data_IF_585312409838
#
_entry.id   IF_585312409838
#
_cell.length_a   1.000
_cell.length_b   1.000
_cell.length_c   1.000
_cell.angle_alpha   90.00
_cell.angle_beta   90.00
_cell.angle_gamma   90.00
#
_symmetry.space_group_name_H-M   'P 1'
#
loop_
_entity.id
_entity.type
_entity.pdbx_description
1 polymer ?
#
# COMPACT_ATOMS: atom_id res chain seq x y z
N UNK A 1 -61.45 8.70 44.41
CA UNK A 1 -60.94 7.53 43.74
C UNK A 1 -59.73 7.84 43.50
N UNK A 2 -58.62 7.64 43.86
CA UNK A 2 -56.83 8.33 43.60
C UNK A 2 -56.42 7.28 42.63
N UNK A 3 -56.23 7.10 41.30
CA UNK A 3 -54.70 6.52 40.74
C UNK A 3 -54.22 7.59 39.93
N UNK A 4 -52.82 8.02 40.46
CA UNK A 4 -51.46 8.24 40.40
C UNK A 4 -50.96 7.98 39.04
N UNK A 5 -50.49 9.47 38.51
CA UNK A 5 -49.30 9.78 38.02
C UNK A 5 -48.18 9.24 38.67
N UNK A 6 -47.47 8.30 38.24
CA UNK A 6 -46.07 7.95 39.33
C UNK A 6 -44.93 8.09 38.88
N UNK A 7 -44.95 9.85 38.84
CA UNK A 7 -42.96 10.41 38.61
C UNK A 7 -42.61 9.57 39.63
N UNK A 8 -41.61 8.20 38.87
CA UNK A 8 -40.80 7.67 40.37
C UNK A 8 -39.13 7.72 40.01
N UNK A 9 -38.65 8.39 40.18
CA UNK A 9 -37.08 8.33 40.34
C UNK A 9 -36.60 7.46 39.09
N UNK A 10 -35.92 8.66 38.65
CA UNK A 10 -34.68 7.58 37.84
C UNK A 10 -34.27 6.90 39.04
N UNK A 11 -33.87 5.94 39.09
CA UNK A 11 -33.03 4.98 39.92
C UNK A 11 -31.95 4.78 40.51
N UNK A 12 -31.25 5.63 41.72
CA UNK A 12 -29.87 5.91 41.46
C UNK A 12 -29.18 4.70 41.66
N UNK A 13 -29.82 3.45 41.49
CA UNK A 13 -29.43 1.96 41.22
C UNK A 13 -29.28 1.74 39.42
N UNK A 14 -29.48 2.40 38.74
CA UNK A 14 -29.22 2.60 37.48
C UNK A 14 -28.27 3.17 36.70
N UNK A 15 -28.00 4.45 37.96
CA UNK A 15 -26.68 5.25 37.67
C UNK A 15 -25.39 4.51 38.31
N UNK A 16 -25.75 3.71 39.07
CA UNK A 16 -24.44 2.81 40.14
C UNK A 16 -24.47 1.44 39.01
N UNK A 17 -25.76 1.00 38.35
CA UNK A 17 -25.76 -0.07 37.13
C UNK A 17 -24.70 0.09 36.50
N UNK A 18 -25.02 1.61 35.75
CA UNK A 18 -24.08 2.07 34.53
C UNK A 18 -22.77 2.11 35.48
N UNK A 19 -22.62 2.71 36.02
CA UNK A 19 -21.06 2.89 36.98
C UNK A 19 -20.07 1.85 36.66
N UNK A 20 -20.91 0.66 37.54
CA UNK A 20 -20.47 -0.86 38.29
C UNK A 20 -20.14 -1.60 36.51
N UNK A 21 -21.04 -1.54 35.65
CA UNK A 21 -20.90 -2.03 34.06
C UNK A 21 -19.45 -1.24 33.37
N UNK A 22 -19.06 -0.16 33.62
CA UNK A 22 -18.23 0.28 32.97
C UNK A 22 -17.01 -0.03 33.69
N UNK A 23 -16.84 0.41 35.27
CA UNK A 23 -15.91 -0.21 35.84
C UNK A 23 -15.59 -1.75 36.08
N UNK A 24 -16.56 -2.54 35.46
CA UNK A 24 -16.21 -3.87 35.42
C UNK A 24 -15.81 -4.31 34.05
N UNK A 25 -15.90 -3.54 32.98
CA UNK A 25 -15.38 -3.15 31.57
C UNK A 25 -13.66 -2.56 31.75
N UNK A 26 -13.70 -2.51 32.55
CA UNK A 26 -12.10 -1.86 33.20
C UNK A 26 -11.07 -2.83 33.67
N UNK A 27 -11.70 -4.06 34.43
CA UNK A 27 -11.12 -5.27 34.87
C UNK A 27 -10.94 -6.65 34.13
N UNK A 28 -10.63 -6.56 32.94
CA UNK A 28 -10.43 -7.26 32.08
C UNK A 28 -9.23 -6.96 30.93
N UNK A 29 -8.83 -6.08 30.94
CA UNK A 29 -7.14 -5.93 30.86
C UNK A 29 -6.03 -7.12 31.67
N UNK A 30 -6.55 -8.11 30.92
CA UNK A 30 -5.32 -8.95 30.83
C UNK A 30 -4.30 -8.46 30.79
N UNK A 31 -3.27 -8.23 31.86
CA UNK A 31 -2.34 -7.67 31.68
C UNK A 31 -1.21 -9.21 31.29
N UNK A 32 -1.21 -8.85 29.69
CA UNK A 32 0.11 -9.79 29.03
C UNK A 32 1.17 -9.19 29.80
N UNK A 33 2.33 -10.37 30.91
CA UNK A 33 3.44 -9.68 31.12
C UNK A 33 4.43 -9.14 30.20
N UNK A 34 5.11 -8.26 30.53
CA UNK A 34 5.81 -8.04 29.59
C UNK A 34 6.98 -8.90 29.02
N UNK A 35 7.38 -9.70 29.51
CA UNK A 35 8.29 -10.76 29.24
C UNK A 35 7.62 -11.54 28.14
N UNK A 36 6.24 -11.76 27.54
CA UNK A 36 5.58 -12.06 26.37
C UNK A 36 5.44 -11.48 25.41
N UNK A 37 5.31 -9.80 25.53
CA UNK A 37 5.31 -8.95 24.23
C UNK A 37 6.63 -8.66 23.48
N UNK A 38 7.89 -9.00 24.67
CA UNK A 38 8.90 -8.94 24.00
C UNK A 38 9.24 -10.27 23.09
N UNK A 39 8.49 -11.77 23.10
CA UNK A 39 9.01 -12.39 22.80
C UNK A 39 8.30 -12.49 21.26
N UNK A 40 6.94 -12.24 20.94
CA UNK A 40 6.98 -11.78 20.24
C UNK A 40 7.20 -10.65 18.89
N UNK A 41 7.62 -9.33 19.17
CA UNK A 41 8.67 -8.34 18.97
C UNK A 41 10.05 -8.73 18.67
N UNK A 42 10.33 -10.15 18.20
CA UNK A 42 11.82 -10.68 17.22
C UNK A 42 11.86 -9.23 16.85
N UNK A 43 12.97 -7.96 17.69
CA UNK A 43 13.26 -6.94 17.31
C UNK A 43 14.14 -6.97 15.62
N UNK A 44 14.11 -5.97 15.01
CA UNK A 44 14.83 -6.34 13.90
C UNK A 44 15.82 -7.03 13.49
N UNK A 45 15.47 -8.37 12.91
CA UNK A 45 16.96 -9.16 13.28
C UNK A 45 17.63 -8.15 11.90
N UNK A 46 19.03 -8.35 12.92
CA UNK A 46 20.18 -7.65 12.20
C UNK A 46 20.09 -7.47 11.07
N UNK A 47 19.87 -6.66 10.11
CA UNK A 47 19.78 -7.29 8.27
C UNK A 47 21.60 -7.04 8.18
N UNK A 48 21.69 -7.88 8.02
CA UNK A 48 23.69 -7.50 7.78
C UNK A 48 23.84 -6.53 6.33
N UNK A 49 24.02 -4.84 7.21
CA UNK A 49 24.36 -4.23 6.43
C UNK A 49 24.58 -4.30 4.63
N UNK A 50 25.55 -5.39 4.48
CA UNK A 50 26.32 -5.93 3.19
C UNK A 50 24.80 -6.52 2.25
N UNK A 51 23.93 -6.85 2.97
CA UNK A 51 22.53 -7.38 2.19
C UNK A 51 21.69 -6.13 1.01
N UNK A 52 21.95 -4.96 2.44
CA UNK A 52 21.14 -4.03 1.68
C UNK A 52 21.91 -2.97 0.80
N UNK A 53 23.31 -3.05 0.38
CA UNK A 53 24.45 -2.60 -0.41
C UNK A 53 23.85 -3.46 -1.71
N UNK A 54 23.30 -4.79 -1.67
CA UNK A 54 22.63 -5.25 -3.32
C UNK A 54 21.77 -4.51 -3.96
N UNK A 55 20.98 -3.76 -3.15
CA UNK A 55 20.05 -3.00 -3.59
C UNK A 55 20.49 -1.84 -4.57
N UNK A 56 19.96 -1.69 -5.86
CA UNK A 56 20.18 -0.71 -6.67
C UNK A 56 18.78 0.00 -7.23
N UNK A 57 18.74 1.12 -7.49
CA UNK A 57 17.79 2.00 -8.30
C UNK A 57 18.05 2.41 -9.61
N UNK A 58 19.22 2.54 -9.14
CA UNK A 58 19.87 3.10 -11.01
C UNK A 58 20.96 1.68 -11.49
N UNK A 59 20.22 0.91 -12.01
CA UNK A 59 21.49 -0.25 -12.53
C UNK A 59 21.99 0.37 -13.80
N UNK A 60 23.79 0.55 -13.69
CA UNK A 60 24.21 0.64 -14.24
C UNK A 60 24.76 -0.50 -15.53
N UNK A 61 25.30 -0.01 -16.67
CA UNK A 61 25.36 -1.01 -18.03
C UNK A 61 26.64 -2.01 -17.37
N UNK A 62 26.33 -3.44 -17.40
CA UNK A 62 27.54 -4.20 -17.06
C UNK A 62 26.47 -4.63 -15.51
N UNK A 63 26.19 -3.81 -15.08
CA UNK A 63 25.18 -5.02 -13.88
C UNK A 63 24.87 -6.41 -14.21
N UNK A 64 24.79 -6.92 -12.88
CA UNK A 64 24.29 -8.56 -13.10
C UNK A 64 23.02 -8.57 -12.01
N UNK A 65 21.60 -8.00 -12.89
CA UNK A 65 20.31 -8.03 -11.89
C UNK A 65 19.73 -9.09 -11.86
N UNK A 66 19.50 -9.51 -10.70
CA UNK A 66 18.70 -11.17 -10.34
C UNK A 66 17.48 -10.65 -10.41
N UNK A 67 16.71 -10.17 -9.69
CA UNK A 67 15.49 -9.91 -8.96
C UNK A 67 15.03 -8.18 -9.37
N UNK A 68 13.88 -8.21 -9.52
CA UNK A 68 12.68 -6.69 -9.50
C UNK A 68 12.15 -6.75 -8.17
N UNK A 69 11.96 -5.60 -7.19
CA UNK A 69 11.58 -5.51 -6.20
C UNK A 69 10.11 -4.17 -6.49
N UNK A 70 9.34 -4.12 -6.02
CA UNK A 70 8.33 -3.76 -6.14
C UNK A 70 8.03 -3.03 -4.32
N UNK A 71 8.26 -1.65 -4.61
CA UNK A 71 8.02 -0.90 -3.30
C UNK A 71 6.85 0.77 -3.54
N UNK A 72 6.67 0.68 -2.27
CA UNK A 72 5.45 1.96 -2.36
C UNK A 72 6.35 2.75 -1.24
N UNK A 73 7.07 4.30 -1.63
CA UNK A 73 7.62 5.68 -0.90
C UNK A 73 6.85 6.50 -1.18
N UNK A 74 7.45 7.74 -0.49
CA UNK A 74 7.24 9.01 -0.32
C UNK A 74 7.68 9.50 -1.80
N UNK A 75 7.23 10.21 -2.65
CA UNK A 75 7.84 10.74 -3.77
C UNK A 75 9.17 11.63 -3.36
N UNK A 76 9.29 11.99 -2.59
CA UNK A 76 11.01 12.58 -2.05
C UNK A 76 11.79 11.92 -2.15
N UNK A 77 11.57 10.51 -1.84
CA UNK A 77 12.41 9.43 -1.24
C UNK A 77 12.96 8.90 -2.86
N UNK A 78 12.18 8.64 -3.60
CA UNK A 78 12.51 7.98 -4.85
C UNK A 78 12.34 8.90 -6.37
N UNK A 79 12.92 10.50 -5.77
CA UNK A 79 12.84 11.10 -6.96
C UNK A 79 13.91 10.48 -8.09
N UNK A 80 15.61 9.83 -7.61
CA UNK A 80 16.23 9.78 -8.18
C UNK A 80 16.29 8.28 -9.04
N UNK A 81 14.84 7.47 -8.98
CA UNK A 81 15.08 6.23 -9.53
C UNK A 81 14.29 6.74 -10.65
N UNK A 82 15.22 5.85 -12.17
CA UNK A 82 14.77 5.63 -13.00
C UNK A 82 13.64 4.88 -13.24
N UNK A 83 13.29 3.95 -12.54
CA UNK A 83 11.84 3.37 -12.38
C UNK A 83 10.44 4.35 -11.39
N UNK A 84 9.69 4.91 -11.70
CA UNK A 84 9.27 5.56 -10.77
C UNK A 84 7.63 5.87 -11.43
N UNK A 85 6.78 6.33 -10.46
CA UNK A 85 5.29 6.61 -11.11
C UNK A 85 4.13 7.21 -9.98
N UNK A 86 4.17 8.64 -10.03
CA UNK A 86 3.47 9.33 -8.85
C UNK A 86 2.28 8.60 -9.06
N UNK A 87 1.49 7.63 -7.71
CA UNK A 87 0.38 7.35 -7.58
C UNK A 87 -0.65 8.53 -6.84
N UNK A 88 -1.60 9.13 -7.71
CA UNK A 88 -2.40 9.77 -7.44
C UNK A 88 -4.21 9.44 -6.68
N UNK A 89 -4.95 10.27 -6.00
CA UNK A 89 -5.66 9.66 -5.45
C UNK A 89 -7.05 9.76 -6.59
N UNK A 90 -7.65 8.45 -6.68
CA UNK A 90 -8.48 7.98 -7.84
C UNK A 90 -9.60 7.22 -7.91
N UNK A 91 -9.89 6.35 -8.74
CA UNK A 91 -11.12 4.84 -8.37
C UNK A 91 -10.42 4.04 -9.28
N UNK A 92 -9.74 3.68 -9.16
CA UNK A 92 -8.99 2.74 -10.11
C UNK A 92 -8.62 1.31 -9.10
N UNK A 93 -9.21 0.47 -9.47
CA UNK A 93 -8.39 -1.04 -8.55
C UNK A 93 -7.20 -1.13 -8.86
N UNK A 94 -6.96 -2.27 -7.48
CA UNK A 94 -5.27 -2.11 -7.69
C UNK A 94 -4.50 -2.90 -8.32
N UNK A 95 -5.15 -3.77 -9.15
CA UNK A 95 -4.72 -4.44 -10.28
C UNK A 95 -4.43 -3.70 -11.57
N UNK A 96 -5.75 -2.90 -12.06
CA UNK A 96 -5.48 -2.48 -13.03
C UNK A 96 -4.40 -1.22 -12.56
N UNK A 97 -4.23 -0.81 -11.64
CA UNK A 97 -2.85 0.00 -11.62
C UNK A 97 -1.51 -0.19 -11.51
N UNK A 98 -1.70 -1.79 -11.40
CA UNK A 98 -0.09 -2.47 -11.57
C UNK A 98 -0.07 -2.68 -12.99
N UNK A 99 -1.36 -3.22 -13.64
CA UNK A 99 -0.98 -3.54 -14.83
C UNK A 99 -0.53 -2.09 -15.66
N UNK A 100 -0.89 -1.17 -15.28
CA UNK A 100 -0.77 0.43 -15.84
C UNK A 100 0.68 0.48 -15.75
N UNK A 101 1.32 0.35 -14.42
CA UNK A 101 2.56 0.31 -14.25
C UNK A 101 3.83 -0.22 -14.45
N UNK A 102 3.32 -1.55 -14.70
CA UNK A 102 4.34 -2.51 -15.85
C UNK A 102 4.38 -2.03 -16.93
N UNK A 103 3.40 -1.91 -17.58
CA UNK A 103 3.07 -1.22 -19.10
C UNK A 103 3.96 -0.11 -19.32
N UNK A 104 3.92 0.92 -18.47
CA UNK A 104 4.98 2.13 -18.01
C UNK A 104 6.31 1.72 -18.13
N UNK A 105 6.86 0.88 -17.20
CA UNK A 105 7.92 0.45 -17.22
C UNK A 105 8.99 -0.51 -18.27
N UNK A 106 8.00 -1.16 -18.55
CA UNK A 106 8.19 -2.07 -19.61
C UNK A 106 8.72 -0.70 -21.49
N UNK A 107 7.91 0.05 -21.13
CA UNK A 107 8.03 1.31 -22.39
C UNK A 107 9.17 1.91 -22.05
N UNK A 108 9.95 2.45 -20.73
CA UNK A 108 10.76 3.16 -20.10
C UNK A 108 12.29 2.05 -20.02
N UNK A 109 12.16 0.89 -20.20
CA UNK A 109 12.91 -0.21 -19.97
C UNK A 109 14.04 0.18 -21.16
N UNK A 110 14.93 0.17 -21.10
CA UNK A 110 16.47 0.18 -22.13
C UNK A 110 16.79 -1.00 -22.56
N UNK A 111 17.31 -1.98 -21.48
CA UNK A 111 17.73 -3.49 -21.66
C UNK A 111 16.65 -4.14 -21.75
N UNK A 112 16.99 -5.06 -22.66
CA UNK A 112 16.00 -6.61 -21.97
C UNK A 112 16.18 -7.31 -21.11
N UNK A 113 17.08 -7.31 -20.28
CA UNK A 113 17.51 -7.78 -19.03
C UNK A 113 16.42 -6.94 -17.68
N UNK A 114 15.92 -5.45 -18.15
CA UNK A 114 15.31 -4.84 -17.36
C UNK A 114 14.16 -5.52 -17.38
N UNK A 115 13.39 -5.73 -18.72
CA UNK A 115 11.80 -5.75 -19.45
C UNK A 115 11.63 -7.37 -18.70
N UNK A 116 12.52 -8.05 -19.04
CA UNK A 116 12.22 -9.37 -18.35
C UNK A 116 12.07 -9.38 -16.68
N UNK A 117 12.88 -8.75 -15.98
CA UNK A 117 12.75 -8.60 -14.37
C UNK A 117 11.35 -8.14 -13.89
N UNK A 118 11.50 -6.80 -14.85
CA UNK A 118 9.76 -6.16 -14.46
C UNK A 118 8.68 -7.16 -14.95
N UNK A 119 8.74 -7.99 -15.78
CA UNK A 119 7.25 -9.18 -16.43
C UNK A 119 7.39 -10.45 -15.18
N UNK A 120 8.53 -10.33 -14.53
CA UNK A 120 8.76 -11.39 -13.75
C UNK A 120 8.08 -10.94 -12.08
N UNK A 121 8.18 -9.63 -12.16
CA UNK A 121 7.03 -9.12 -10.79
C UNK A 121 5.85 -9.75 -10.64
N UNK A 122 5.31 -10.71 -9.63
CA UNK A 122 3.88 -10.68 -9.64
C UNK A 122 2.81 -9.65 -9.58
N UNK A 123 1.68 -10.01 -10.25
CA UNK A 123 0.83 -8.57 -9.69
C UNK A 123 0.10 -8.63 -8.44
N UNK A 124 0.71 -9.79 -7.49
CA UNK A 124 -0.06 -9.69 -6.09
C UNK A 124 0.80 -8.89 -5.07
N UNK A 125 2.16 -9.25 -5.70
CA UNK A 125 3.19 -8.46 -5.13
C UNK A 125 3.11 -7.05 -4.98
N UNK A 126 3.04 -6.26 -6.44
CA UNK A 126 2.72 -5.18 -7.11
C UNK A 126 1.42 -4.75 -6.11
N UNK A 127 0.39 -5.31 -6.34
CA UNK A 127 -0.98 -5.09 -5.84
C UNK A 127 -0.75 -5.12 -4.17
N UNK A 128 0.32 -5.68 -3.46
CA UNK A 128 0.16 -5.50 -1.70
C UNK A 128 0.95 -4.11 -2.17
N UNK A 129 1.63 -3.35 -2.63
CA UNK A 129 2.49 -2.29 -2.72
C UNK A 129 1.69 -1.31 -2.70
N UNK A 130 0.40 -1.11 -3.95
CA UNK A 130 0.06 -0.37 -4.52
C UNK A 130 -1.29 0.28 -3.39
N UNK A 131 -1.40 1.55 -3.15
CA UNK A 131 -2.44 1.95 -2.09
C UNK A 131 -3.94 1.95 -2.82
N UNK A 132 -4.85 1.74 -2.02
CA UNK A 132 -6.59 1.40 -2.40
C UNK A 132 -6.76 2.96 -3.01
N UNK A 133 -7.42 3.12 -4.11
CA UNK A 133 -8.33 4.28 -4.25
C UNK A 133 -7.48 5.14 -4.83
N UNK A 134 -6.68 4.62 -5.79
CA UNK A 134 -5.48 5.47 -6.55
C UNK A 134 -5.29 5.65 -7.80
N UNK A 135 -4.56 6.48 -8.87
CA UNK A 135 -4.58 6.61 -10.52
C UNK A 135 -3.74 6.35 -10.89
N UNK A 136 -2.42 5.92 -11.72
CA UNK A 136 -1.04 6.22 -11.74
C UNK A 136 -0.80 7.46 -12.53
N UNK A 137 -0.08 8.67 -11.95
CA UNK A 137 -0.24 9.89 -12.97
C UNK A 137 1.00 9.38 -14.26
N UNK A 138 0.03 8.77 -15.16
CA UNK A 138 0.93 8.66 -16.60
C UNK A 138 1.25 9.62 -17.26
N UNK A 139 1.40 10.68 -17.31
CA UNK A 139 1.18 12.07 -17.79
C UNK A 139 1.74 11.93 -19.32
N UNK A 140 3.03 11.49 -19.86
CA UNK A 140 4.06 10.36 -20.36
C UNK A 140 3.06 9.72 -21.70
N UNK A 141 2.14 8.86 -21.47
CA UNK A 141 1.20 7.57 -21.75
C UNK A 141 0.23 7.90 -22.79
N UNK A 142 -0.40 9.27 -22.01
CA UNK A 142 -1.05 10.16 -23.14
C UNK A 142 -0.75 10.30 -24.39
N UNK A 143 -0.06 10.95 -24.86
CA UNK A 143 0.46 11.99 -25.73
C UNK A 143 0.67 10.57 -27.24
N UNK A 144 0.92 9.59 -26.41
CA UNK A 144 1.33 8.11 -27.36
C UNK A 144 0.01 7.28 -27.83
N UNK A 145 -0.79 7.54 -27.06
CA UNK A 145 -2.23 6.68 -27.56
C UNK A 145 -3.07 7.72 -28.61
N UNK A 146 -2.92 9.14 -28.38
CA UNK A 146 -3.58 9.87 -29.79
C UNK A 146 -2.93 9.41 -31.22
N UNK A 147 -1.56 8.96 -31.14
CA UNK A 147 -0.69 9.20 -32.33
C UNK A 147 -1.05 7.73 -32.83
N UNK A 148 -1.68 6.97 -32.52
CA UNK A 148 -2.09 5.68 -32.72
C UNK A 148 -3.57 5.46 -33.22
N UNK A 149 -3.86 6.51 -33.31
CA UNK A 149 -5.72 6.48 -33.80
C UNK A 149 -6.22 6.73 -35.19
N UNK A 150 -4.82 7.77 -35.55
CA UNK A 150 -5.46 8.85 -37.03
C UNK A 150 -4.43 7.85 -37.76
N UNK A 151 -4.07 6.66 -37.84
CA UNK A 151 -3.59 5.65 -39.33
C UNK A 151 -4.60 4.60 -39.34
N UNK A 152 -5.66 4.30 -39.60
CA UNK A 152 -7.01 3.33 -39.81
C UNK A 152 -7.61 4.01 -40.54
N UNK A 153 -8.07 4.34 -41.83
CA UNK A 153 -8.85 4.98 -42.48
C UNK A 153 -8.62 6.18 -43.58
N UNK A 154 -7.56 5.40 -44.62
CA UNK A 154 -7.82 5.65 -46.19
C UNK A 154 -7.25 4.76 -46.64
N UNK A 155 -7.58 3.77 -47.47
CA UNK A 155 -7.10 2.63 -48.65
C UNK A 155 -7.99 3.19 -50.15
N UNK A 156 -7.45 3.11 -50.89
CA UNK A 156 -8.58 3.99 -51.80
C UNK A 156 -9.68 3.40 -52.72
#
# INVERSE_FOLDING_TARGET
>A
MKKKYKEQEDDEESRLLHMKIIGSKMKKEEELKPSEMQKKYKGPKEIKLNEIHKLTNSPNEGDNLSFAIPMCAPYSAIQTHKYKIKLVPGNTKKGKVADSCISYFLKNATNEKEKELIKNISMDELGNCIIANCTPDLKELKELSKNNFVQKGRKK
#
